data_IF_763169269347
#
_entry.id   IF_763169269347
#
_cell.length_a   1.000
_cell.length_b   1.000
_cell.length_c   1.000
_cell.angle_alpha   90.00
_cell.angle_beta   90.00
_cell.angle_gamma   90.00
#
_symmetry.space_group_name_H-M   'P 1'
#
loop_
_entity.id
_entity.type
_entity.pdbx_description
1 polymer ?
#
# COMPACT_ATOMS: atom_id res chain seq x y z
N UNK A 1 -47.13 14.37 -5.48
CA UNK A 1 -45.45 14.39 -6.70
C UNK A 1 -44.66 14.85 -6.26
N UNK A 2 -44.04 13.39 -6.46
CA UNK A 2 -42.47 12.76 -6.71
C UNK A 2 -42.16 13.23 -5.12
N UNK A 3 -41.82 11.86 -4.18
CA UNK A 3 -40.92 11.34 -3.86
C UNK A 3 -39.46 11.77 -4.24
N UNK A 4 -38.48 12.17 -3.87
CA UNK A 4 -36.75 11.94 -3.98
C UNK A 4 -35.99 11.25 -2.84
N UNK A 5 -35.86 10.07 -3.03
CA UNK A 5 -34.93 9.73 -1.49
C UNK A 5 -33.42 9.56 -1.74
N UNK A 6 -32.74 11.20 -1.45
CA UNK A 6 -31.80 11.06 -1.36
C UNK A 6 -31.09 10.50 -0.15
N UNK A 7 -31.30 9.51 0.11
CA UNK A 7 -30.49 7.72 0.86
C UNK A 7 -28.86 8.77 0.98
N UNK A 8 -28.56 9.29 2.08
CA UNK A 8 -27.28 9.56 2.15
C UNK A 8 -26.34 8.11 2.35
N UNK A 9 -26.05 8.04 1.25
CA UNK A 9 -25.28 6.53 1.89
C UNK A 9 -24.16 7.30 2.75
N UNK A 10 -24.36 6.84 3.62
CA UNK A 10 -22.90 6.60 4.46
C UNK A 10 -22.28 5.34 4.74
N UNK A 11 -21.62 5.19 3.30
CA UNK A 11 -20.86 3.75 3.34
C UNK A 11 -19.82 4.14 4.53
N UNK A 12 -20.11 3.37 5.36
CA UNK A 12 -19.10 3.62 6.44
C UNK A 12 -18.00 2.40 5.81
N UNK A 13 -17.20 3.72 5.16
CA UNK A 13 -15.77 3.17 4.51
C UNK A 13 -14.84 2.31 6.06
N UNK A 14 -15.40 1.23 5.69
CA UNK A 14 -14.40 0.56 6.83
C UNK A 14 -13.02 0.48 5.93
N UNK A 15 -12.17 1.08 6.39
CA UNK A 15 -10.96 0.98 6.30
C UNK A 15 -10.37 0.23 6.40
N UNK A 16 -10.61 -1.40 5.32
CA UNK A 16 -9.96 -2.17 5.69
C UNK A 16 -8.49 -2.21 5.37
N UNK A 17 -7.53 -1.79 6.86
CA UNK A 17 -6.61 -1.24 6.90
C UNK A 17 -6.01 -2.82 6.45
N UNK A 18 -4.71 -2.29 5.08
CA UNK A 18 -3.83 -3.43 4.37
C UNK A 18 -3.65 -4.90 5.37
N UNK A 19 -3.62 -5.95 4.86
CA UNK A 19 -3.38 -7.09 6.05
C UNK A 19 -1.46 -6.69 6.02
N UNK A 20 -1.31 -7.83 7.16
CA UNK A 20 0.43 -7.40 7.21
C UNK A 20 1.20 -8.34 5.95
N UNK A 21 2.59 -7.62 5.82
CA UNK A 21 3.16 -7.67 4.62
C UNK A 21 3.29 -9.09 4.46
N UNK A 22 3.27 -9.75 2.89
CA UNK A 22 3.75 -11.30 3.03
C UNK A 22 5.08 -11.36 2.51
N UNK A 23 6.15 -11.48 2.98
CA UNK A 23 7.15 -11.39 3.23
C UNK A 23 7.80 -12.88 1.85
N UNK A 24 7.64 -13.44 1.94
CA UNK A 24 7.59 -14.66 0.62
C UNK A 24 6.94 -14.51 -0.37
N UNK A 25 5.72 -13.80 -0.49
CA UNK A 25 5.12 -13.50 -1.48
C UNK A 25 4.65 -11.42 -1.74
N UNK A 26 5.64 -10.96 -1.87
CA UNK A 26 5.45 -9.03 -1.51
C UNK A 26 4.83 -8.90 -3.12
N UNK A 27 4.78 -9.42 -4.03
CA UNK A 27 4.36 -9.35 -5.31
C UNK A 27 2.97 -9.60 -5.45
N UNK A 28 2.73 -10.60 -4.78
CA UNK A 28 0.99 -10.54 -4.58
C UNK A 28 0.30 -9.85 -3.41
N UNK A 29 1.12 -9.83 -2.54
CA UNK A 29 0.35 -8.72 -1.87
C UNK A 29 0.27 -7.50 -2.28
N UNK A 30 0.96 -6.62 -2.84
CA UNK A 30 0.98 -5.47 -3.59
C UNK A 30 -0.16 -5.35 -4.52
N UNK A 31 -0.63 -6.98 -5.31
CA UNK A 31 -1.86 -7.07 -6.00
C UNK A 31 -2.94 -6.67 -5.09
N UNK A 32 -2.85 -7.30 -4.14
CA UNK A 32 -4.35 -7.44 -2.90
C UNK A 32 -4.54 -5.69 -2.37
N UNK A 33 -2.98 -5.29 -1.98
CA UNK A 33 -3.45 -3.69 -1.40
C UNK A 33 -3.73 -2.65 -2.79
N UNK A 34 -3.47 -3.35 -3.85
CA UNK A 34 -4.34 -2.11 -5.42
C UNK A 34 -5.67 -2.28 -5.47
N UNK A 35 -5.69 -4.04 -5.73
CA UNK A 35 -7.29 -4.16 -5.61
C UNK A 35 -8.32 -3.52 -4.11
N UNK A 36 -8.00 -3.52 -3.31
CA UNK A 36 -8.38 -2.76 -2.13
C UNK A 36 -8.39 -1.17 -2.55
N UNK A 37 -7.03 -1.00 -2.74
CA UNK A 37 -7.46 0.79 -3.18
C UNK A 37 -8.35 1.03 -3.99
N UNK A 38 -8.95 0.47 -5.28
CA UNK A 38 -9.33 0.17 -6.17
C UNK A 38 -10.90 0.22 -5.81
N UNK A 39 -11.59 -0.48 -4.45
CA UNK A 39 -12.55 -0.91 -4.20
C UNK A 39 -12.92 0.29 -3.05
N UNK A 40 -12.08 0.94 -3.10
CA UNK A 40 -11.77 2.35 -1.29
C UNK A 40 -11.92 2.57 -2.38
N UNK A 41 -11.80 3.48 -3.69
CA UNK A 41 -11.84 4.50 -4.67
C UNK A 41 -10.40 5.58 -3.94
N UNK A 42 -9.33 4.63 -3.71
CA UNK A 42 -8.47 5.22 -3.17
C UNK A 42 -7.60 5.63 -4.69
N UNK A 43 -7.30 6.84 -5.07
CA UNK A 43 -6.56 7.19 -6.32
C UNK A 43 -5.25 7.79 -5.44
N UNK A 44 -5.15 8.63 -4.65
CA UNK A 44 -4.01 9.66 -4.52
C UNK A 44 -2.61 8.97 -4.34
N UNK A 45 -1.65 9.48 -4.80
CA UNK A 45 -0.33 8.84 -4.78
C UNK A 45 0.18 8.42 -3.25
N UNK A 46 0.02 9.51 -2.70
CA UNK A 46 0.48 10.06 -0.74
C UNK A 46 -0.70 9.17 0.05
N UNK A 47 -2.05 8.83 -0.27
CA UNK A 47 -2.72 8.42 0.50
C UNK A 47 -2.73 6.34 0.29
N UNK A 48 -2.03 6.16 -1.12
CA UNK A 48 -1.43 4.86 -1.09
C UNK A 48 0.13 4.60 -0.20
N UNK A 49 0.72 5.48 -0.87
CA UNK A 49 2.24 5.13 0.00
C UNK A 49 1.42 5.13 1.51
N UNK A 50 0.92 6.15 2.19
CA UNK A 50 0.95 6.05 3.60
C UNK A 50 0.41 4.69 4.13
N UNK A 51 -1.07 4.30 3.53
CA UNK A 51 -1.58 3.14 3.44
C UNK A 51 -0.61 1.80 3.75
N UNK A 52 0.52 2.22 2.37
CA UNK A 52 1.21 0.57 2.60
C UNK A 52 2.35 1.40 3.92
N UNK A 53 2.51 1.93 4.37
CA UNK A 53 4.33 2.06 5.08
C UNK A 53 3.11 1.72 6.48
N UNK A 54 1.95 2.25 6.65
CA UNK A 54 1.38 1.60 7.81
C UNK A 54 1.21 0.13 7.99
N UNK A 55 1.21 -0.69 7.07
CA UNK A 55 1.12 -2.47 6.98
C UNK A 55 2.52 -2.90 6.62
N UNK A 56 3.70 -2.21 6.46
CA UNK A 56 4.73 -2.76 6.42
C UNK A 56 5.32 -2.93 8.00
N UNK A 57 6.01 -3.77 8.38
CA UNK A 57 7.14 -4.18 9.24
C UNK A 57 8.68 -3.22 9.32
N UNK A 58 8.82 -3.25 10.77
CA UNK A 58 9.98 -2.56 11.22
C UNK A 58 11.38 -2.93 10.17
N UNK A 59 11.47 -4.37 9.96
CA UNK A 59 12.58 -5.21 9.60
C UNK A 59 12.70 -4.60 7.67
N UNK A 60 11.46 -4.26 6.92
CA UNK A 60 11.37 -3.85 5.76
C UNK A 60 11.37 -2.13 5.90
N UNK A 61 11.21 -1.87 6.34
CA UNK A 61 10.96 -0.13 6.84
C UNK A 61 12.23 0.10 6.73
N UNK A 62 13.45 -0.60 7.51
CA UNK A 62 15.18 -0.62 7.40
C UNK A 62 15.55 -0.96 5.98
N UNK A 63 14.73 -1.85 5.36
CA UNK A 63 15.82 -1.87 4.43
C UNK A 63 15.13 -1.15 2.73
N UNK A 64 14.13 -0.02 3.02
CA UNK A 64 14.01 0.82 2.14
C UNK A 64 13.86 2.19 2.84
N UNK A 65 14.80 2.44 4.10
CA UNK A 65 14.65 3.36 4.65
C UNK A 65 15.67 4.75 4.02
N UNK A 66 16.40 4.57 2.91
CA UNK A 66 16.78 5.56 1.71
C UNK A 66 16.08 6.14 1.70
N UNK A 67 14.52 5.33 0.72
CA UNK A 67 13.23 5.99 0.10
C UNK A 67 12.49 7.06 1.15
N UNK A 68 12.93 6.70 2.96
CA UNK A 68 11.34 7.12 3.51
C UNK A 68 12.73 8.40 3.91
N UNK A 69 13.48 8.50 4.18
CA UNK A 69 14.27 10.01 4.53
C UNK A 69 15.03 10.45 3.21
N UNK A 70 14.78 10.28 2.09
CA UNK A 70 14.68 11.13 0.80
C UNK A 70 13.38 10.66 -0.34
N UNK A 71 12.20 10.75 0.15
CA UNK A 71 11.30 10.29 -0.26
C UNK A 71 11.18 11.00 -2.26
N UNK A 72 10.72 10.13 -3.29
CA UNK A 72 10.54 11.27 -4.60
C UNK A 72 9.14 12.19 -4.39
N UNK A 73 9.65 13.19 -5.16
CA UNK A 73 8.80 14.48 -4.81
C UNK A 73 7.11 13.69 -5.91
N UNK A 74 7.10 12.86 -6.63
CA UNK A 74 5.98 11.94 -7.31
C UNK A 74 6.39 10.70 -7.01
N UNK A 75 5.23 9.95 -7.84
CA UNK A 75 5.10 8.52 -7.73
C UNK A 75 5.37 7.77 -6.43
N UNK A 76 5.39 8.45 -5.25
CA UNK A 76 6.12 7.96 -3.69
C UNK A 76 5.32 6.11 -3.94
N UNK A 77 4.01 6.00 -4.28
CA UNK A 77 3.76 4.62 -4.59
C UNK A 77 4.59 4.06 -5.18
N UNK A 78 4.73 4.18 -6.40
CA UNK A 78 5.39 3.34 -7.06
C UNK A 78 6.80 2.56 -6.77
N UNK A 79 7.77 4.15 -6.21
CA UNK A 79 8.92 3.87 -6.06
C UNK A 79 8.89 2.69 -4.89
N UNK A 80 7.90 3.17 -3.04
CA UNK A 80 8.43 2.51 -2.62
C UNK A 80 7.86 0.88 -3.08
N UNK A 81 6.62 0.48 -4.03
CA UNK A 81 6.30 -0.85 -4.70
C UNK A 81 7.76 -1.68 -4.98
N UNK A 82 8.57 -0.71 -5.59
CA UNK A 82 9.27 -0.98 -6.75
C UNK A 82 10.65 -1.40 -6.18
N UNK A 83 11.12 -0.48 -4.80
CA UNK A 83 12.28 -0.59 -3.83
C UNK A 83 12.01 -1.84 -2.67
N UNK A 84 10.44 -2.07 -2.68
CA UNK A 84 10.49 -3.00 -1.72
C UNK A 84 10.18 -4.39 -2.15
N UNK A 85 9.85 -4.77 -3.53
CA UNK A 85 9.97 -6.31 -4.65
C UNK A 85 11.28 -6.54 -4.73
N UNK A 86 12.02 -4.88 -5.04
CA UNK A 86 13.58 -5.87 -5.58
C UNK A 86 14.34 -5.86 -4.54
N UNK A 87 14.33 -5.34 -3.25
CA UNK A 87 15.10 -5.64 -2.74
C UNK A 87 15.24 -7.08 -1.03
N UNK A 88 13.77 -7.06 -1.70
CA UNK A 88 12.89 -8.09 -0.56
C UNK A 88 13.55 -9.57 -0.76
N UNK A 89 13.53 -9.55 -2.58
CA UNK A 89 13.95 -10.62 -3.20
C UNK A 89 15.28 -10.58 -2.92
N UNK A 90 16.15 -9.97 -3.00
CA UNK A 90 17.83 -10.09 -3.11
C UNK A 90 17.93 -10.36 -1.61
N UNK A 91 17.17 -10.29 -0.82
CA UNK A 91 17.58 -10.55 0.78
C UNK A 91 17.45 -11.89 0.79
N UNK A 92 16.58 -12.50 0.45
CA UNK A 92 16.11 -14.18 0.55
C UNK A 92 17.50 -15.19 -0.08
N UNK A 93 17.92 -14.21 -0.95
CA UNK A 93 19.06 -14.85 -1.80
C UNK A 93 20.33 -14.91 -0.68
N UNK A 94 20.91 -14.12 -0.38
CA UNK A 94 21.77 -14.39 0.89
C UNK A 94 22.17 -14.57 1.69
N UNK A 95 21.11 -15.93 1.98
CA UNK A 95 20.80 -16.68 3.08
C UNK A 95 20.93 -19.02 2.91
N UNK A 96 21.56 -18.60 1.49
CA UNK A 96 21.85 -19.84 0.98
C UNK A 96 23.80 -20.12 1.54
#
# INVERSE_FOLDING_TARGET
MTEDNNAQQHLLSVATKLPPLWKHNIKLWFLQAETNFELSGITNDVTKYSNVLAAIDSEILSVVSDLLFDPPHADRYAALKKQTTSRVFDFGKTKD
#
